data_IF_184399476508
#
_entry.id   IF_184399476508
#
_cell.length_a   1.000
_cell.length_b   1.000
_cell.length_c   1.000
_cell.angle_alpha   90.00
_cell.angle_beta   90.00
_cell.angle_gamma   90.00
#
_symmetry.space_group_name_H-M   'P 1'
#
loop_
_entity.id
_entity.type
_entity.pdbx_description
1 polymer ?
#
# COMPACT_ATOMS: atom_id res chain seq x y z
N UNK A 1 -18.80 21.74 30.78
CA UNK A 1 -18.53 20.93 29.59
C UNK A 1 -19.06 19.75 30.70
N UNK A 2 -19.34 18.27 29.67
CA UNK A 2 -20.05 17.55 30.48
C UNK A 2 -18.73 16.67 30.68
N UNK A 3 -18.51 15.45 31.60
CA UNK A 3 -17.37 15.15 32.32
C UNK A 3 -17.23 14.11 30.88
N UNK A 4 -18.09 13.30 30.56
CA UNK A 4 -18.23 12.33 28.96
C UNK A 4 -17.84 13.09 28.22
N UNK A 5 -17.82 14.35 27.70
CA UNK A 5 -16.70 14.68 26.73
C UNK A 5 -15.36 15.20 27.31
N UNK A 6 -14.75 15.49 28.63
CA UNK A 6 -13.90 15.44 28.68
C UNK A 6 -13.04 14.30 28.66
N UNK A 7 -13.60 12.97 28.80
CA UNK A 7 -12.96 12.01 28.86
C UNK A 7 -12.87 11.53 27.78
N UNK A 8 -13.60 11.91 27.00
CA UNK A 8 -12.91 11.56 25.03
C UNK A 8 -12.50 12.19 24.45
N UNK A 9 -12.02 13.36 24.89
CA UNK A 9 -10.80 14.44 24.27
C UNK A 9 -9.94 13.77 24.68
N UNK A 10 -9.65 13.68 26.40
CA UNK A 10 -8.18 13.07 26.76
C UNK A 10 -8.13 11.30 26.05
N UNK A 11 -9.09 10.88 25.85
CA UNK A 11 -8.91 9.94 25.01
C UNK A 11 -8.36 9.19 23.61
N UNK A 12 -8.91 10.81 22.96
CA UNK A 12 -8.67 10.82 21.24
C UNK A 12 -7.41 11.86 21.56
N UNK A 13 -7.04 12.92 22.47
CA UNK A 13 -5.40 13.44 22.26
C UNK A 13 -4.38 12.36 22.79
N UNK A 14 -4.97 11.26 23.49
CA UNK A 14 -3.78 10.18 23.88
C UNK A 14 -3.71 8.91 22.59
N UNK A 15 -4.83 8.83 21.99
CA UNK A 15 -4.57 7.97 20.42
C UNK A 15 -4.13 8.64 19.57
N UNK A 16 -4.04 10.02 19.33
CA UNK A 16 -3.29 11.04 18.40
C UNK A 16 -2.51 11.27 18.41
N UNK A 17 -1.31 11.15 19.89
CA UNK A 17 -0.14 11.23 20.16
C UNK A 17 0.32 9.85 19.32
N UNK A 18 -0.60 8.67 20.33
CA UNK A 18 -0.02 7.01 19.93
C UNK A 18 0.35 6.79 18.20
N UNK A 19 -0.86 7.44 17.56
CA UNK A 19 -0.59 7.22 15.93
C UNK A 19 0.36 8.02 15.36
N UNK A 20 0.70 9.00 15.84
CA UNK A 20 1.52 10.29 15.07
C UNK A 20 2.62 10.31 15.69
N UNK A 21 3.12 9.18 16.29
CA UNK A 21 4.69 8.76 17.09
C UNK A 21 4.95 8.47 16.54
N UNK A 22 5.16 7.62 15.25
CA UNK A 22 5.82 6.91 15.10
C UNK A 22 5.84 7.27 13.00
N UNK A 23 5.32 8.14 12.90
CA UNK A 23 5.32 9.29 11.81
C UNK A 23 6.11 9.98 12.13
N UNK A 24 6.03 10.71 13.15
CA UNK A 24 6.75 11.80 13.72
C UNK A 24 8.51 11.10 13.77
N UNK A 25 8.68 10.29 14.39
CA UNK A 25 10.43 9.30 14.40
C UNK A 25 10.59 9.18 12.79
N UNK A 26 9.65 8.83 12.02
CA UNK A 26 10.41 8.47 10.74
C UNK A 26 10.66 10.08 9.99
N UNK A 27 9.65 11.29 10.34
CA UNK A 27 9.94 12.50 10.04
C UNK A 27 11.60 12.81 10.77
N UNK A 28 11.18 12.63 12.00
CA UNK A 28 12.73 13.10 12.46
C UNK A 28 13.72 12.23 12.36
N UNK A 29 13.88 11.20 11.85
CA UNK A 29 14.61 10.14 11.29
C UNK A 29 15.39 10.88 9.77
N UNK A 30 14.34 11.09 9.13
CA UNK A 30 14.27 11.57 7.93
C UNK A 30 15.41 12.78 7.57
N UNK A 31 15.60 13.41 8.75
CA UNK A 31 16.03 15.01 8.60
C UNK A 31 17.52 14.43 9.31
N UNK A 32 17.87 13.58 10.00
CA UNK A 32 19.36 13.01 10.50
C UNK A 32 20.53 12.91 9.58
N UNK A 33 21.54 13.26 9.88
CA UNK A 33 22.71 11.59 9.07
C UNK A 33 22.37 10.40 9.78
N UNK A 34 22.85 9.76 8.86
CA UNK A 34 22.74 8.12 9.51
C UNK A 34 23.62 7.83 10.64
N UNK A 35 24.37 8.22 11.32
CA UNK A 35 25.16 8.09 12.41
C UNK A 35 24.29 8.75 13.59
N UNK A 36 23.44 9.76 13.43
CA UNK A 36 22.99 10.12 14.59
C UNK A 36 21.15 9.31 14.38
N UNK A 37 21.13 8.55 13.50
CA UNK A 37 19.70 7.38 13.48
C UNK A 37 20.10 6.50 15.08
N UNK A 38 21.35 5.98 14.92
CA UNK A 38 21.55 5.22 15.73
C UNK A 38 22.44 5.28 17.18
N UNK A 39 22.48 6.64 17.28
CA UNK A 39 22.42 7.33 18.58
C UNK A 39 22.16 6.43 19.76
N UNK A 40 22.74 6.06 20.76
CA UNK A 40 22.75 5.93 21.82
C UNK A 40 23.08 7.27 23.33
N UNK A 41 22.46 7.59 24.01
CA UNK A 41 20.68 7.90 23.81
C UNK A 41 20.08 8.42 22.56
N UNK A 42 18.71 7.75 22.27
CA UNK A 42 18.30 8.03 20.75
C UNK A 42 17.71 10.11 20.67
N UNK A 43 18.36 10.33 19.90
CA UNK A 43 18.49 11.78 19.35
C UNK A 43 16.61 12.08 19.12
N UNK A 44 16.01 12.71 20.01
CA UNK A 44 14.45 13.40 20.01
C UNK A 44 14.40 14.14 18.42
N UNK A 45 15.72 14.73 18.98
CA UNK A 45 15.05 16.04 17.16
C UNK A 45 16.28 15.91 16.70
N UNK A 46 16.62 16.44 15.56
CA UNK A 46 17.79 16.38 14.48
C UNK A 46 18.84 17.37 14.95
N UNK A 47 19.96 17.47 15.29
CA UNK A 47 20.90 18.67 16.09
C UNK A 47 21.13 19.54 14.64
N UNK A 48 21.22 18.50 13.59
CA UNK A 48 21.58 19.15 12.80
C UNK A 48 20.69 18.80 11.45
N UNK A 49 19.70 19.43 11.19
CA UNK A 49 18.86 19.24 10.09
C UNK A 49 19.17 18.90 8.66
N UNK A 50 19.39 17.52 8.08
CA UNK A 50 19.53 17.69 6.09
C UNK A 50 18.37 17.16 5.68
N UNK A 51 18.55 18.05 4.26
CA UNK A 51 18.01 17.14 3.28
C UNK A 51 18.47 16.10 2.14
N UNK A 52 19.96 16.28 2.42
CA UNK A 52 20.64 15.61 1.13
C UNK A 52 19.95 13.99 1.82
N UNK A 53 18.99 13.60 2.38
CA UNK A 53 18.25 11.74 2.76
C UNK A 53 17.82 12.33 1.47
N UNK A 54 16.85 12.99 1.76
CA UNK A 54 15.87 13.19 0.58
C UNK A 54 15.63 13.70 -1.06
N UNK A 55 16.95 14.84 -1.19
CA UNK A 55 17.85 14.71 -2.51
C UNK A 55 18.59 13.53 -2.93
N UNK A 56 19.12 12.58 -2.13
CA UNK A 56 19.36 11.26 -2.49
C UNK A 56 18.64 10.31 -2.66
N UNK A 57 17.33 10.40 -2.12
CA UNK A 57 16.27 9.45 -2.70
C UNK A 57 15.25 10.25 -3.67
N UNK A 58 14.99 10.96 -4.23
CA UNK A 58 14.58 11.70 -5.03
C UNK A 58 15.61 11.86 -6.11
N UNK A 59 16.74 11.87 -6.23
CA UNK A 59 17.91 12.30 -7.30
C UNK A 59 18.71 11.27 -7.67
N UNK A 60 18.94 10.12 -6.71
CA UNK A 60 19.53 8.90 -6.88
C UNK A 60 18.72 8.25 -8.12
N UNK A 61 19.82 7.36 -8.88
CA UNK A 61 19.36 6.79 -10.38
C UNK A 61 18.94 5.67 -10.35
N UNK A 62 18.94 5.14 -8.79
CA UNK A 62 18.69 4.12 -8.54
C UNK A 62 17.24 4.20 -7.77
N UNK A 63 17.37 5.01 -7.14
CA UNK A 63 15.28 5.56 -6.45
C UNK A 63 15.06 6.29 -7.09
N UNK A 64 15.57 7.37 -7.58
CA UNK A 64 14.44 7.75 -8.49
C UNK A 64 13.26 6.63 -10.00
N UNK A 65 13.97 5.52 -10.57
CA UNK A 65 14.23 4.51 -10.81
C UNK A 65 13.07 3.87 -10.62
N UNK A 66 13.13 3.37 -9.32
CA UNK A 66 12.38 2.98 -8.50
C UNK A 66 10.79 3.48 -8.22
N UNK A 67 10.69 4.79 -7.69
CA UNK A 67 10.07 5.29 -7.68
C UNK A 67 8.93 5.46 -8.89
N UNK A 68 9.78 5.57 -10.07
CA UNK A 68 8.87 5.97 -11.30
C UNK A 68 8.60 4.30 -11.64
N UNK A 69 8.56 3.37 -11.30
CA UNK A 69 8.15 2.01 -11.28
C UNK A 69 7.15 1.59 -10.52
N UNK A 70 7.37 2.02 -9.12
CA UNK A 70 6.19 2.02 -8.27
C UNK A 70 5.04 2.62 -8.75
N UNK A 71 4.97 4.07 -9.33
CA UNK A 71 4.11 4.55 -9.62
C UNK A 71 3.50 4.47 -11.15
N UNK A 72 3.85 3.41 -11.94
CA UNK A 72 3.55 2.82 -12.94
C UNK A 72 3.26 1.63 -13.08
N UNK A 73 3.27 0.86 -11.94
CA UNK A 73 3.01 -0.12 -11.51
C UNK A 73 1.51 0.07 -10.71
N UNK A 74 1.67 0.68 -9.72
CA UNK A 74 0.61 0.90 -8.48
C UNK A 74 -0.49 2.04 -9.76
N UNK A 75 -0.31 2.88 -10.32
CA UNK A 75 -1.28 3.38 -11.52
C UNK A 75 -1.74 2.49 -11.98
N UNK A 76 -1.05 1.91 -13.19
CA UNK A 76 -1.95 0.81 -14.05
C UNK A 76 -3.06 -0.05 -13.52
N UNK A 77 -2.12 -0.79 -12.47
CA UNK A 77 -2.79 -1.81 -12.29
C UNK A 77 -4.43 -1.40 -11.19
N UNK A 78 -3.88 -0.17 -10.59
CA UNK A 78 -5.89 0.27 -9.66
C UNK A 78 -6.26 0.99 -10.86
N UNK A 79 -5.63 1.33 -12.11
CA UNK A 79 -6.58 2.19 -13.05
C UNK A 79 -7.26 0.65 -13.79
N UNK A 80 -6.63 -0.39 -13.95
CA UNK A 80 -7.37 -1.62 -13.98
C UNK A 80 -8.27 -2.15 -13.67
N UNK A 81 -7.70 -2.17 -12.32
CA UNK A 81 -9.05 -3.97 -11.47
C UNK A 81 -9.94 -3.00 -11.11
N UNK A 82 -9.71 -1.07 -11.25
CA UNK A 82 -11.15 -0.20 -11.35
C UNK A 82 -12.00 -0.39 -12.23
N UNK A 83 -11.25 -0.12 -13.41
CA UNK A 83 -11.90 -0.50 -14.83
C UNK A 83 -12.51 -2.06 -14.88
N UNK A 84 -12.63 -3.11 -14.21
CA UNK A 84 -12.74 -4.22 -14.56
C UNK A 84 -13.50 -4.38 -13.41
N UNK A 85 -12.91 -3.89 -12.38
CA UNK A 85 -13.98 -4.30 -11.20
C UNK A 85 -15.37 -3.79 -11.31
N UNK A 86 -15.99 -2.28 -12.12
CA UNK A 86 -16.65 -1.41 -12.33
C UNK A 86 -17.62 -2.54 -12.93
N UNK A 87 -17.17 -3.23 -14.25
CA UNK A 87 -17.73 -4.06 -15.11
C UNK A 87 -18.52 -4.75 -14.71
N UNK A 88 -17.81 -6.21 -13.85
CA UNK A 88 -18.02 -7.18 -12.68
C UNK A 88 -18.83 -6.66 -11.80
N UNK A 89 -18.89 -5.63 -10.70
CA UNK A 89 -19.59 -5.06 -10.05
C UNK A 89 -20.70 -4.38 -10.78
N UNK A 90 -20.87 -3.90 -11.44
CA UNK A 90 -21.96 -3.46 -12.16
C UNK A 90 -22.45 -4.92 -12.26
N UNK A 91 -22.54 -5.64 -13.28
CA UNK A 91 -22.84 -6.98 -13.83
C UNK A 91 -24.05 -7.61 -12.43
N UNK A 92 -22.91 -7.98 -11.13
CA UNK A 92 -23.66 -7.98 -10.26
C UNK A 92 -24.63 -7.64 -9.27
N UNK A 93 -24.53 -6.00 -9.24
CA UNK A 93 -25.52 -5.29 -8.64
C UNK A 93 -26.49 -5.10 -9.83
N UNK A 94 -26.96 -5.61 -11.02
CA UNK A 94 -27.74 -5.14 -12.46
C UNK A 94 -28.60 -6.57 -12.68
N UNK A 95 -27.59 -7.86 -12.23
CA UNK A 95 -28.39 -8.86 -12.72
C UNK A 95 -28.67 -10.09 -11.84
N UNK A 96 -29.57 -10.70 -11.47
CA UNK A 96 -29.86 -11.87 -10.67
C UNK A 96 -28.47 -12.93 -10.79
N UNK A 97 -27.50 -12.91 -10.55
CA UNK A 97 -26.44 -13.52 -10.41
C UNK A 97 -26.70 -14.50 -9.57
N UNK A 98 -25.83 -15.54 -9.00
CA UNK A 98 -26.12 -16.70 -7.72
C UNK A 98 -25.00 -15.33 -6.47
N UNK A 99 -25.59 -15.60 -5.65
CA UNK A 99 -24.96 -14.59 -4.55
C UNK A 99 -23.37 -15.50 -3.97
N UNK A 100 -23.23 -16.95 -4.03
CA UNK A 100 -22.56 -17.94 -4.00
C UNK A 100 -21.32 -17.37 -4.82
N UNK A 101 -21.25 -17.49 -6.48
CA UNK A 101 -20.36 -16.50 -6.67
C UNK A 101 -19.52 -15.81 -6.45
N UNK A 102 -20.48 -14.70 -5.75
CA UNK A 102 -19.82 -13.13 -5.54
C UNK A 102 -18.97 -13.77 -3.90
N UNK A 103 -19.58 -14.08 -3.14
CA UNK A 103 -18.79 -14.58 -1.95
C UNK A 103 -17.92 -15.34 -2.21
N UNK A 104 -17.69 -16.57 -2.74
CA UNK A 104 -16.66 -16.96 -3.73
C UNK A 104 -15.70 -16.17 -4.17
N UNK A 105 -15.74 -15.46 -4.90
CA UNK A 105 -14.50 -14.36 -5.40
C UNK A 105 -13.96 -13.75 -3.81
N UNK A 106 -14.80 -13.21 -2.93
CA UNK A 106 -14.19 -12.63 -1.82
C UNK A 106 -13.25 -13.60 -1.05
N UNK A 107 -13.25 -15.00 -1.13
CA UNK A 107 -12.65 -16.08 -0.38
C UNK A 107 -11.42 -15.95 -0.98
N UNK A 108 -11.31 -15.78 -2.21
CA UNK A 108 -9.90 -15.58 -2.86
C UNK A 108 -8.90 -15.09 -2.39
N UNK A 109 -9.52 -13.57 -1.84
CA UNK A 109 -8.58 -12.61 -1.53
C UNK A 109 -7.91 -13.31 0.64
N UNK A 110 -9.10 -14.46 0.77
CA UNK A 110 -8.57 -14.63 2.17
C UNK A 110 -7.13 -15.39 2.60
N UNK A 111 -6.74 -15.96 1.13
CA UNK A 111 -5.47 -16.78 1.08
C UNK A 111 -4.30 -15.97 1.10
N UNK A 112 -3.01 -16.02 1.65
CA UNK A 112 -2.20 -15.43 1.88
C UNK A 112 -1.37 -15.10 0.78
N UNK A 113 -1.56 -13.57 0.35
CA UNK A 113 -0.70 -13.51 -0.79
C UNK A 113 0.82 -14.59 -1.62
N UNK A 114 1.75 -14.97 -0.76
CA UNK A 114 2.87 -16.07 -0.52
C UNK A 114 2.47 -16.89 -1.35
N UNK A 115 1.19 -17.69 -1.05
CA UNK A 115 1.18 -19.27 -1.42
C UNK A 115 1.08 -18.32 -3.30
N UNK A 116 0.48 -17.70 -4.02
CA UNK A 116 0.54 -17.37 -4.94
C UNK A 116 1.88 -17.40 -6.08
N UNK A 117 2.99 -16.74 -4.80
CA UNK A 117 4.05 -15.92 -5.57
C UNK A 117 4.83 -17.30 -6.43
N UNK A 118 4.98 -18.74 -6.05
CA UNK A 118 5.52 -19.71 -6.91
C UNK A 118 5.00 -19.96 -7.95
N UNK A 119 3.57 -20.27 -8.18
CA UNK A 119 2.70 -20.12 -9.44
C UNK A 119 2.58 -18.76 -10.46
N UNK A 120 2.55 -18.13 -9.88
CA UNK A 120 2.80 -16.66 -10.51
C UNK A 120 4.35 -16.50 -11.71
N UNK A 121 5.05 -16.81 -10.55
CA UNK A 121 6.40 -17.02 -11.10
C UNK A 121 6.43 -17.44 -12.11
N UNK A 122 6.40 -18.90 -12.35
CA UNK A 122 6.23 -20.10 -13.12
C UNK A 122 5.85 -19.27 -14.24
N UNK A 123 4.10 -19.25 -13.91
CA UNK A 123 3.62 -18.25 -15.35
C UNK A 123 4.16 -17.56 -15.87
N UNK A 124 4.66 -16.63 -15.22
CA UNK A 124 5.05 -15.35 -16.09
C UNK A 124 6.60 -15.92 -16.86
N UNK A 125 7.40 -16.77 -16.22
CA UNK A 125 8.38 -17.61 -16.57
C UNK A 125 8.14 -17.61 -18.01
N UNK A 126 7.29 -18.60 -18.09
CA UNK A 126 6.86 -19.36 -18.99
C UNK A 126 6.23 -18.84 -20.05
N UNK A 127 5.67 -17.43 -19.75
CA UNK A 127 5.23 -16.41 -20.50
C UNK A 127 5.86 -15.37 -21.55
N UNK A 128 7.42 -15.24 -20.52
CA UNK A 128 8.33 -14.66 -21.48
C UNK A 128 8.18 -13.22 -20.59
N UNK A 129 7.94 -13.33 -19.33
CA UNK A 129 7.05 -11.73 -18.88
C UNK A 129 8.16 -11.17 -18.29
N UNK A 130 8.66 -12.19 -17.19
CA UNK A 130 9.19 -12.02 -16.18
C UNK A 130 9.92 -10.97 -15.95
N UNK A 131 10.21 -10.56 -14.80
CA UNK A 131 11.35 -8.97 -14.63
C UNK A 131 10.35 -7.47 -15.22
N UNK A 132 9.22 -7.91 -15.87
CA UNK A 132 8.31 -6.51 -16.09
C UNK A 132 7.45 -5.75 -15.41
N UNK A 133 7.27 -4.37 -16.07
CA UNK A 133 6.09 -4.00 -15.17
C UNK A 133 4.90 -4.74 -15.18
N UNK A 134 4.72 -5.07 -16.84
CA UNK A 134 3.33 -5.87 -17.07
C UNK A 134 2.97 -6.91 -16.23
N UNK A 135 4.01 -7.87 -16.11
CA UNK A 135 4.26 -8.96 -14.95
C UNK A 135 3.26 -8.41 -13.63
N UNK A 136 3.87 -7.74 -12.97
CA UNK A 136 3.39 -6.77 -11.82
C UNK A 136 2.04 -6.21 -11.70
N UNK A 137 1.57 -5.84 -12.80
CA UNK A 137 0.31 -5.17 -13.19
C UNK A 137 -0.68 -6.21 -13.14
N UNK A 138 -0.62 -7.06 -13.96
CA UNK A 138 -1.52 -8.14 -13.79
C UNK A 138 -1.22 -9.16 -12.84
N UNK A 139 -0.38 -9.39 -11.89
CA UNK A 139 -0.45 -9.80 -10.63
C UNK A 139 -1.11 -9.13 -9.91
N UNK A 140 -0.52 -8.06 -9.72
CA UNK A 140 -1.75 -7.06 -8.66
C UNK A 140 -3.40 -6.60 -8.94
N UNK A 141 -3.62 -6.95 -10.42
CA UNK A 141 -4.96 -6.78 -10.79
C UNK A 141 -5.52 -7.88 -10.21
N UNK A 142 -5.03 -9.16 -10.60
CA UNK A 142 -5.65 -10.22 -10.22
C UNK A 142 -5.87 -10.45 -8.79
N UNK A 143 -5.24 -9.85 -7.71
CA UNK A 143 -5.18 -9.83 -6.09
C UNK A 143 -6.02 -8.65 -5.93
N UNK A 144 -6.64 -7.38 -6.49
CA UNK A 144 -7.46 -6.49 -6.11
C UNK A 144 -9.04 -6.66 -6.87
N UNK A 145 -8.87 -7.02 -7.53
CA UNK A 145 -10.00 -7.46 -8.42
C UNK A 145 -11.06 -7.92 -7.35
N UNK A 146 -10.79 -8.69 -6.58
CA UNK A 146 -11.60 -9.08 -5.93
C UNK A 146 -12.46 -7.99 -4.80
N UNK A 147 -11.85 -7.35 -4.30
CA UNK A 147 -11.53 -5.72 -3.69
C UNK A 147 -12.87 -4.90 -4.49
N UNK A 148 -12.43 -5.05 -5.88
CA UNK A 148 -12.66 -3.91 -6.09
C UNK A 148 -14.22 -3.88 -7.17
N UNK A 149 -14.63 -5.21 -7.04
CA UNK A 149 -15.87 -5.62 -7.57
C UNK A 149 -16.86 -5.36 -6.09
N UNK A 150 -16.54 -6.26 -5.13
CA UNK A 150 -17.32 -6.00 -3.93
C UNK A 150 -17.35 -4.36 -3.38
N UNK A 151 -16.14 -3.30 -3.99
CA UNK A 151 -16.93 -2.05 -3.77
C UNK A 151 -17.53 -1.53 -4.66
N UNK A 152 -17.50 -2.03 -5.87
CA UNK A 152 -18.28 -1.34 -6.97
C UNK A 152 -19.98 -2.58 -7.27
N UNK A 153 -20.16 -2.92 -6.27
CA UNK A 153 -21.25 -3.82 -6.24
C UNK A 153 -22.68 -2.83 -5.51
#
# INVERSE_FOLDING_TARGET
MELKRLVVWIALAIYMVWVLFPIYWTINSSLKHVWEVNAIPPLWWPPKPTLKNYIWALFSERAGKSLLNSLIISTGSTALAVFLGALAGYYFSRYKMHEGIFWWLLTTRMFPPIIFAIPIFLMFKYMGILDTHLALIIAYVAMNIPLAVWLMR
#
